data_IF_351805436887
#
_entry.id   IF_351805436887
#
_cell.length_a   1.000
_cell.length_b   1.000
_cell.length_c   1.000
_cell.angle_alpha   90.00
_cell.angle_beta   90.00
_cell.angle_gamma   90.00
#
_symmetry.space_group_name_H-M   'P 1'
#
loop_
_entity.id
_entity.type
_entity.pdbx_description
1 polymer ?
#
# COMPACT_ATOMS: atom_id res chain seq x y z
N UNK A 1 18.67 -4.50 -15.91
CA UNK A 1 18.38 -5.61 -15.98
C UNK A 1 16.99 -5.46 -15.62
N UNK A 2 15.54 -5.59 -17.03
CA UNK A 2 15.02 -5.68 -16.59
C UNK A 2 13.83 -4.87 -15.67
N UNK A 3 13.01 -3.81 -16.88
CA UNK A 3 12.24 -3.32 -16.09
C UNK A 3 11.17 -4.45 -16.33
N UNK A 4 10.77 -4.45 -14.89
CA UNK A 4 9.34 -5.64 -14.96
C UNK A 4 8.29 -5.06 -14.99
N UNK A 5 7.25 -5.29 -15.62
CA UNK A 5 6.37 -5.32 -15.81
C UNK A 5 5.62 -4.38 -14.55
N UNK A 6 4.76 -2.91 -14.74
CA UNK A 6 4.69 -2.07 -13.67
C UNK A 6 3.59 -2.36 -13.42
N UNK A 7 3.50 -3.14 -12.11
CA UNK A 7 2.42 -3.79 -11.01
C UNK A 7 1.52 -2.86 -10.69
N UNK A 8 -0.17 -3.44 -11.25
CA UNK A 8 -1.07 -1.88 -10.76
C UNK A 8 -1.99 -2.71 -9.51
N UNK A 9 -2.26 -1.59 -8.59
CA UNK A 9 -2.06 -1.92 -7.10
C UNK A 9 -4.07 -0.87 -7.34
N UNK A 10 -4.64 -1.60 -7.58
CA UNK A 10 -6.46 -1.41 -7.88
C UNK A 10 -6.60 -0.65 -6.94
N UNK A 11 -7.75 0.07 -7.29
CA UNK A 11 -8.43 1.03 -5.92
C UNK A 11 -9.43 -0.73 -5.36
N UNK A 12 -10.35 -0.22 -4.10
CA UNK A 12 -10.99 -0.89 -3.85
C UNK A 12 -12.40 -0.51 -3.42
N UNK A 13 -13.67 -1.26 -4.01
CA UNK A 13 -14.94 -0.64 -3.52
C UNK A 13 -15.38 -1.31 -2.71
N UNK A 14 -16.26 -0.86 -1.74
CA UNK A 14 -16.95 -1.31 -0.64
C UNK A 14 -18.42 -1.36 -0.93
N UNK A 15 -18.61 -3.25 -1.30
CA UNK A 15 -20.29 -3.77 -1.86
C UNK A 15 -20.94 -3.47 -1.01
N UNK A 16 -20.88 -3.93 0.70
CA UNK A 16 -21.38 -4.15 1.89
C UNK A 16 -20.73 -4.31 2.89
N UNK A 17 -21.07 -3.96 4.11
CA UNK A 17 -20.55 -4.27 5.25
C UNK A 17 -19.31 -2.82 6.07
N UNK A 18 -19.69 -1.52 5.82
CA UNK A 18 -19.06 0.04 6.21
C UNK A 18 -18.64 0.05 7.61
N UNK A 19 -20.24 -0.41 7.92
CA UNK A 19 -20.68 0.06 9.56
C UNK A 19 -19.82 -1.46 10.43
N UNK A 20 -20.38 -2.71 9.18
CA UNK A 20 -19.98 -4.02 9.72
C UNK A 20 -18.54 -3.82 10.44
N UNK A 21 -17.62 -3.69 9.87
CA UNK A 21 -15.87 -3.69 9.93
C UNK A 21 -15.87 -3.11 11.05
N UNK A 22 -16.60 -2.03 11.48
CA UNK A 22 -16.20 -0.96 13.19
C UNK A 22 -16.42 -2.61 14.39
N UNK A 23 -17.39 -3.48 14.07
CA UNK A 23 -17.60 -4.34 14.74
C UNK A 23 -17.20 -5.63 14.99
N UNK A 24 -16.35 -5.73 13.59
CA UNK A 24 -15.66 -7.29 12.83
C UNK A 24 -16.94 -8.32 12.68
N UNK A 25 -17.42 -7.58 12.27
CA UNK A 25 -18.74 -8.53 11.09
C UNK A 25 -18.21 -8.41 9.94
N UNK A 26 -18.28 -9.47 8.84
CA UNK A 26 -18.00 -9.41 7.69
C UNK A 26 -18.59 -8.38 6.45
N UNK A 27 -17.70 -7.85 5.32
CA UNK A 27 -17.45 -6.95 4.24
C UNK A 27 -17.83 -7.79 3.10
N UNK A 28 -17.83 -6.75 1.88
CA UNK A 28 -17.67 -7.43 0.83
C UNK A 28 -17.33 -6.19 0.12
N UNK A 29 -15.83 -6.53 -0.37
CA UNK A 29 -15.53 -5.64 -1.03
C UNK A 29 -14.48 -6.33 -2.25
N UNK A 30 -14.46 -5.52 -3.51
CA UNK A 30 -14.03 -6.01 -4.86
C UNK A 30 -12.83 -4.84 -5.04
N UNK A 31 -12.01 -5.36 -5.97
CA UNK A 31 -10.87 -4.08 -6.67
C UNK A 31 -11.52 -3.82 -7.61
N UNK A 32 -11.24 -2.13 -7.70
CA UNK A 32 -11.95 -1.56 -8.52
C UNK A 32 -10.50 -0.74 -9.69
N UNK A 33 -10.35 -1.50 -10.58
CA UNK A 33 -9.36 -1.20 -11.67
C UNK A 33 -9.57 0.03 -11.93
N UNK A 34 -10.68 0.97 -12.04
CA UNK A 34 -10.29 2.34 -13.07
C UNK A 34 -9.79 3.44 -12.16
N UNK A 35 -9.54 2.96 -11.13
CA UNK A 35 -8.83 4.25 -9.91
C UNK A 35 -7.68 2.86 -9.63
N UNK A 36 -6.18 3.54 -9.84
CA UNK A 36 -4.92 2.37 -9.34
C UNK A 36 -4.23 3.41 -9.14
N UNK A 37 -2.83 2.61 -8.40
CA UNK A 37 -2.07 3.02 -7.48
C UNK A 37 -0.62 2.37 -9.09
N UNK A 38 0.56 2.55 -9.44
CA UNK A 38 1.92 2.18 -10.47
C UNK A 38 2.96 2.77 -9.70
N UNK A 39 4.12 2.00 -9.63
CA UNK A 39 5.32 2.35 -9.79
C UNK A 39 5.98 3.08 -10.85
N UNK A 40 6.33 5.01 -11.60
CA UNK A 40 7.11 5.07 -12.46
C UNK A 40 8.09 5.84 -11.77
N UNK A 41 9.11 6.14 -13.07
CA UNK A 41 9.98 7.02 -12.79
C UNK A 41 9.32 8.56 -12.89
N UNK A 42 9.44 9.23 -12.23
CA UNK A 42 8.79 10.56 -11.99
C UNK A 42 9.09 11.68 -13.43
N UNK A 43 8.20 12.71 -13.94
CA UNK A 43 8.75 13.33 -14.28
C UNK A 43 8.43 14.84 -13.37
N UNK A 44 8.82 15.65 -14.06
CA UNK A 44 8.57 17.35 -12.78
C UNK A 44 7.26 17.51 -12.38
N UNK A 45 6.55 16.71 -12.80
CA UNK A 45 5.06 17.12 -12.04
C UNK A 45 5.24 16.06 -11.12
N UNK A 46 5.44 15.40 -10.78
CA UNK A 46 5.07 14.29 -9.80
C UNK A 46 5.53 14.03 -8.57
N UNK A 47 6.72 15.40 -7.86
CA UNK A 47 7.31 15.62 -6.57
C UNK A 47 6.07 15.43 -5.68
N UNK A 48 4.90 16.20 -5.87
CA UNK A 48 4.31 16.10 -4.59
C UNK A 48 3.74 15.02 -3.67
N UNK A 49 4.06 13.95 -4.73
CA UNK A 49 3.70 12.06 -3.87
C UNK A 49 4.74 12.03 -2.87
N UNK A 50 6.08 12.57 -3.79
CA UNK A 50 7.25 11.95 -3.04
C UNK A 50 7.26 12.36 -1.29
N UNK A 51 6.70 13.76 -1.31
CA UNK A 51 6.87 14.57 -0.06
C UNK A 51 5.99 13.80 1.27
N UNK A 52 4.77 13.25 0.66
CA UNK A 52 3.61 12.09 1.17
C UNK A 52 4.21 11.39 1.80
N UNK A 53 5.14 10.25 1.46
CA UNK A 53 5.80 8.95 1.15
C UNK A 53 6.79 9.10 2.54
N UNK A 54 7.56 10.43 2.40
CA UNK A 54 8.56 9.99 3.63
C UNK A 54 8.62 10.01 5.08
N UNK A 55 7.49 10.67 5.76
CA UNK A 55 6.99 10.64 7.10
C UNK A 55 6.46 9.01 7.03
N UNK A 56 5.56 8.45 6.33
CA UNK A 56 5.72 6.60 5.80
C UNK A 56 6.66 5.98 6.18
N UNK A 57 7.92 6.16 5.31
CA UNK A 57 8.94 5.47 4.94
C UNK A 57 9.83 5.57 6.65
N UNK A 58 9.83 6.28 7.29
CA UNK A 58 9.86 6.87 8.66
C UNK A 58 9.45 6.13 9.85
N UNK A 59 8.36 5.53 9.56
CA UNK A 59 7.44 4.88 10.31
C UNK A 59 7.73 3.90 10.39
N UNK A 60 7.94 2.70 8.89
CA UNK A 60 8.33 1.53 8.60
C UNK A 60 9.65 1.47 9.17
N UNK A 61 10.57 2.40 8.76
CA UNK A 61 12.01 2.27 9.48
C UNK A 61 12.20 1.78 11.01
N UNK A 62 11.27 2.83 11.77
CA UNK A 62 11.19 2.64 13.52
C UNK A 62 10.39 1.13 13.47
N UNK A 63 9.35 0.60 13.31
CA UNK A 63 8.36 -0.09 13.57
C UNK A 63 8.75 -1.47 13.20
N UNK A 64 9.48 -1.72 12.03
CA UNK A 64 10.19 -3.02 11.45
C UNK A 64 11.44 -2.88 10.19
N UNK A 65 12.27 -2.32 11.52
CA UNK A 65 13.71 -1.93 11.19
C UNK A 65 14.70 -3.21 10.19
N UNK A 66 14.19 -4.31 10.33
CA UNK A 66 14.62 -5.81 9.83
C UNK A 66 13.93 -6.38 8.75
N UNK A 67 12.80 -5.52 8.18
CA UNK A 67 11.79 -6.32 7.25
C UNK A 67 11.82 -5.74 5.76
N UNK A 68 12.20 -4.75 5.60
CA UNK A 68 12.61 -3.84 4.56
C UNK A 68 13.89 -3.71 3.94
N UNK A 69 14.05 -3.28 2.66
CA UNK A 69 15.32 -2.94 2.19
C UNK A 69 15.24 -1.40 2.12
N UNK A 70 15.36 -0.49 3.24
CA UNK A 70 15.49 0.79 2.85
C UNK A 70 16.91 1.42 2.01
N UNK A 71 17.49 0.67 1.76
CA UNK A 71 18.22 1.29 0.72
C UNK A 71 18.21 1.02 -0.64
N UNK A 72 17.43 -0.07 -1.00
CA UNK A 72 17.07 0.15 -2.21
C UNK A 72 15.67 1.08 -2.12
N UNK A 73 14.82 1.24 -1.53
CA UNK A 73 13.73 2.19 -1.31
C UNK A 73 14.05 3.44 -1.49
N UNK A 74 15.49 4.19 -0.74
CA UNK A 74 15.86 5.01 -0.59
C UNK A 74 16.53 5.42 -2.49
N UNK A 75 17.33 4.58 -2.74
CA UNK A 75 17.73 4.93 -3.83
C UNK A 75 16.56 4.59 -5.56
N UNK A 76 15.69 4.12 -5.28
CA UNK A 76 15.00 4.27 -5.71
C UNK A 76 13.74 5.66 -6.03
N UNK A 77 13.74 6.23 -4.49
CA UNK A 77 13.38 7.07 -4.63
C UNK A 77 13.95 8.61 -5.41
N UNK A 78 15.32 8.49 -5.07
CA UNK A 78 16.54 9.18 -5.44
C UNK A 78 16.62 9.17 -7.05
N UNK A 79 16.45 8.25 -7.52
CA UNK A 79 16.37 7.69 -9.53
C UNK A 79 15.27 8.59 -9.63
N UNK A 80 14.24 9.23 -8.61
CA UNK A 80 13.01 9.31 -9.12
C UNK A 80 11.75 8.67 -9.06
N UNK A 81 11.75 7.08 -9.11
CA UNK A 81 10.64 6.22 -8.32
C UNK A 81 9.77 7.13 -7.86
N UNK A 82 8.70 6.84 -8.22
CA UNK A 82 7.36 7.51 -6.98
C UNK A 82 6.60 6.39 -7.41
N UNK A 83 5.65 6.37 -6.99
CA UNK A 83 4.16 5.43 -6.81
C UNK A 83 2.95 6.74 -7.11
N UNK A 84 2.40 7.01 -8.72
CA UNK A 84 1.74 7.34 -8.93
C UNK A 84 0.16 6.78 -8.65
N UNK A 85 -0.76 7.64 -8.09
CA UNK A 85 -2.13 7.38 -8.29
C UNK A 85 -3.07 8.18 -8.42
N UNK A 86 -3.59 7.44 -9.50
CA UNK A 86 -5.06 8.03 -10.00
C UNK A 86 -6.35 7.95 -8.89
N UNK A 87 -5.89 7.21 -7.64
CA UNK A 87 -7.02 7.01 -6.81
C UNK A 87 -7.29 8.29 -6.06
N UNK A 88 -8.58 9.18 -6.34
CA UNK A 88 -9.59 9.88 -5.22
C UNK A 88 -9.10 9.68 -3.91
N UNK A 89 -8.55 11.08 -3.02
CA UNK A 89 -8.45 11.02 -1.66
C UNK A 89 -9.74 11.60 -1.01
N UNK A 90 -9.92 10.57 0.09
CA UNK A 90 -10.69 10.63 1.40
C UNK A 90 -12.25 10.66 1.12
N UNK A 91 -11.85 9.52 -0.44
CA UNK A 91 -13.36 8.70 -0.68
C UNK A 91 -13.53 7.04 -0.47
N UNK A 92 -12.75 6.43 0.61
CA UNK A 92 -12.57 5.67 1.45
C UNK A 92 -12.48 4.01 0.43
N UNK A 93 -11.83 4.61 -1.10
CA UNK A 93 -11.30 3.96 -2.03
C UNK A 93 -9.98 2.93 -1.92
N UNK A 94 -9.33 3.23 -0.70
CA UNK A 94 -7.76 2.28 -0.69
C UNK A 94 -6.61 3.45 -1.26
N UNK A 95 -6.71 4.16 -0.67
CA UNK A 95 -5.21 5.10 -1.32
C UNK A 95 -4.11 5.06 -0.29
N UNK A 96 -4.28 4.99 0.99
CA UNK A 96 -3.46 4.24 1.81
C UNK A 96 -3.39 2.98 1.99
N UNK A 97 -3.96 2.02 1.19
CA UNK A 97 -4.23 0.75 1.46
C UNK A 97 -3.18 0.17 0.32
N UNK A 98 -3.19 0.94 -1.07
CA UNK A 98 -2.19 0.65 -2.56
C UNK A 98 -0.97 1.20 -1.78
N UNK A 99 -0.80 2.20 -1.19
CA UNK A 99 0.39 2.93 -0.99
C UNK A 99 1.38 1.43 0.26
N UNK A 100 0.52 0.95 0.77
CA UNK A 100 0.74 0.30 1.95
C UNK A 100 0.88 -1.42 1.02
N UNK A 101 0.24 -1.85 0.11
CA UNK A 101 0.83 -2.72 -0.65
C UNK A 101 1.99 -3.02 -1.48
N UNK A 102 2.03 -1.70 -2.31
CA UNK A 102 3.06 -1.05 -2.99
C UNK A 102 4.71 -1.31 -2.30
N UNK A 103 4.86 -0.83 -1.67
CA UNK A 103 5.60 -1.06 -0.56
C UNK A 103 6.39 -2.08 0.01
N UNK A 104 5.16 -2.93 0.52
CA UNK A 104 4.87 -4.35 0.85
C UNK A 104 6.02 -5.44 0.08
N UNK A 105 5.24 -4.94 -0.86
CA UNK A 105 5.63 -5.82 -2.70
C UNK A 105 7.10 -5.80 -3.08
N UNK A 106 7.69 -4.37 -3.41
CA UNK A 106 8.72 -3.69 -4.08
C UNK A 106 9.70 -3.94 -2.78
N UNK A 107 9.83 -3.76 -1.83
CA UNK A 107 10.50 -3.60 -0.65
C UNK A 107 10.59 -4.45 0.88
N UNK A 108 9.77 -5.14 1.03
CA UNK A 108 9.62 -6.00 1.79
C UNK A 108 10.19 -7.26 1.45
N UNK A 109 11.34 -7.58 2.82
CA UNK A 109 12.49 -8.85 1.91
C UNK A 109 12.16 -10.13 3.06
N UNK A 110 10.83 -9.91 3.76
CA UNK A 110 11.05 -11.24 4.35
C UNK A 110 9.32 -11.22 4.55
N UNK A 111 8.85 -11.50 2.94
CA UNK A 111 7.50 -11.26 2.38
C UNK A 111 6.54 -12.64 3.15
N UNK A 112 5.74 -12.56 3.98
CA UNK A 112 4.72 -13.55 4.40
C UNK A 112 4.40 -14.25 2.61
N UNK A 113 4.18 -15.54 2.80
CA UNK A 113 3.30 -16.50 2.29
C UNK A 113 1.40 -15.83 1.72
N UNK A 114 1.68 -15.58 0.51
CA UNK A 114 0.15 -15.30 0.37
C UNK A 114 -0.90 -16.41 0.17
N UNK A 115 -0.83 -17.85 0.96
CA UNK A 115 -1.41 -18.68 1.17
C UNK A 115 -2.04 -18.42 2.67
N UNK A 116 -1.02 -17.47 3.43
CA UNK A 116 -1.30 -17.05 5.11
C UNK A 116 -1.94 -15.65 4.62
N UNK A 117 -3.10 -15.74 4.18
CA UNK A 117 -4.07 -14.45 3.99
C UNK A 117 -4.15 -14.34 5.53
N UNK A 118 -4.31 -14.94 6.66
CA UNK A 118 -4.38 -14.12 8.47
C UNK A 118 -3.15 -13.34 8.88
N UNK A 119 -2.27 -14.35 8.58
CA UNK A 119 -0.70 -13.29 8.90
C UNK A 119 -0.71 -12.32 8.06
N UNK A 120 -0.86 -12.23 6.67
CA UNK A 120 -0.53 -11.70 5.73
C UNK A 120 -1.54 -10.38 6.15
N UNK A 121 -2.58 -10.48 6.32
CA UNK A 121 -3.84 -9.13 6.64
C UNK A 121 -3.21 -8.71 7.98
N UNK A 122 -2.56 -9.57 8.76
CA UNK A 122 -2.30 -8.98 10.27
C UNK A 122 -1.01 -7.99 9.78
N UNK A 123 -0.05 -8.24 9.33
CA UNK A 123 1.12 -7.53 8.80
C UNK A 123 0.93 -5.88 8.20
N UNK A 124 0.08 -6.40 7.13
CA UNK A 124 -0.57 -5.16 6.34
C UNK A 124 -1.01 -4.39 7.12
N UNK A 125 -2.03 -4.78 7.92
CA UNK A 125 -2.69 -3.77 8.65
C UNK A 125 -1.74 -3.09 9.91
N UNK A 126 -0.73 -3.56 10.35
CA UNK A 126 0.69 -2.50 11.25
C UNK A 126 0.84 -2.17 10.37
N UNK A 127 0.85 -1.95 9.17
CA UNK A 127 1.61 -0.68 8.16
C UNK A 127 0.50 -0.07 7.97
N UNK A 128 -0.55 -0.60 7.72
CA UNK A 128 -1.86 0.47 7.72
C UNK A 128 -2.02 1.67 8.62
N UNK A 129 -1.46 0.82 9.90
CA UNK A 129 -1.81 2.18 11.20
C UNK A 129 -1.25 3.79 11.22
N UNK A 130 -0.79 3.21 10.44
CA UNK A 130 0.38 4.96 10.08
C UNK A 130 -0.65 5.82 9.40
N UNK A 131 -1.37 5.68 8.77
CA UNK A 131 -2.74 6.20 8.17
C UNK A 131 -4.00 6.48 9.02
N UNK A 132 -4.08 5.40 9.87
CA UNK A 132 -5.42 5.06 10.78
C UNK A 132 -4.55 4.74 12.11
N UNK A 133 -5.74 5.11 13.06
CA UNK A 133 -5.22 4.75 14.18
C UNK A 133 -5.76 3.70 14.84
N UNK A 134 -6.31 3.09 14.01
CA UNK A 134 -6.42 0.97 14.13
C UNK A 134 -6.98 0.66 12.55
N UNK A 135 -6.22 0.06 12.31
CA UNK A 135 -6.79 -0.56 10.68
C UNK A 135 -7.02 -2.65 10.84
N UNK A 136 -7.53 -2.65 10.45
CA UNK A 136 -7.93 -4.37 10.23
C UNK A 136 -7.33 -5.48 9.21
N UNK A 137 -6.05 -4.23 8.50
CA UNK A 137 -5.60 -4.65 7.31
C UNK A 137 -6.63 -5.50 5.86
N UNK A 138 -7.94 -5.22 6.00
CA UNK A 138 -8.76 -6.21 5.43
C UNK A 138 -8.25 -5.33 3.94
N UNK A 139 -8.24 -3.52 3.96
CA UNK A 139 -7.73 -2.84 2.85
C UNK A 139 -6.78 -3.04 1.85
N UNK A 140 -5.64 -3.24 2.48
CA UNK A 140 -4.52 -3.47 1.91
C UNK A 140 -4.23 -5.12 1.37
N UNK A 141 -4.95 -5.90 2.14
CA UNK A 141 -5.22 -7.48 1.54
C UNK A 141 -5.71 -7.39 -0.07
N UNK A 142 -7.25 -6.99 0.29
CA UNK A 142 -7.60 -6.68 -1.01
C UNK A 142 -7.37 -5.82 -2.07
N UNK A 143 -6.29 -5.35 -2.15
CA UNK A 143 -5.39 -4.31 -2.77
C UNK A 143 -4.10 -5.14 -3.79
N UNK A 144 -4.10 -6.00 -3.03
CA UNK A 144 -2.70 -6.64 -2.84
C UNK A 144 -2.65 -8.08 -3.36
N UNK A 145 -4.11 -8.40 -3.53
CA UNK A 145 -4.31 -10.05 -4.02
C UNK A 145 -4.51 -9.73 -5.32
#
# INVERSE_FOLDING_TARGET
MQVSESRIYPAKLLLFGEYAILSGNDALAIPYPEYYATWIKATPKNYKFISLIEPFILYLHQRFPFDFDFNKLKADINEGFCLESSIPYGYGLGSSATCVAAIYDLYCTNKINDRNLAELQEYLGKMENYFHSKSSGFDPLVVHL
#
